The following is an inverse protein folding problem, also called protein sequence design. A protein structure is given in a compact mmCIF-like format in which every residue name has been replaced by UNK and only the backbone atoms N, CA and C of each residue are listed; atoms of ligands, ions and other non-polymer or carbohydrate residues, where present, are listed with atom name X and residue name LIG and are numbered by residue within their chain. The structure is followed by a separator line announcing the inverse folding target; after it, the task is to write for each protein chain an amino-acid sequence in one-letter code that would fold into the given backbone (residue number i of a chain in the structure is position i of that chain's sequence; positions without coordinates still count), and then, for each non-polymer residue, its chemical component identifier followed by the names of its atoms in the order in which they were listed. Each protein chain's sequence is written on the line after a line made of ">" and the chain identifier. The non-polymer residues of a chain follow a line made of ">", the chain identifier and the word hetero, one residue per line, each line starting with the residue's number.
data_IF_897599547774
#
_entry.id   IF_897599547774
#
_cell.length_a   1.000
_cell.length_b   1.000
_cell.length_c   1.000
_cell.angle_alpha   90.00
_cell.angle_beta   90.00
_cell.angle_gamma   90.00
#
_symmetry.space_group_name_H-M   'P 1'
#
loop_
_entity.id
_entity.type
_entity.pdbx_description
1 polymer ?
#
# COMPACT_ATOMS: atom_id res chain seq x y z
N UNK A 1 -12.24 -20.90 -36.55
CA UNK A 1 -13.04 -19.58 -36.01
C UNK A 1 -13.57 -20.14 -34.33
N UNK A 2 -12.40 -19.43 -33.41
CA UNK A 2 -12.85 -19.57 -31.79
C UNK A 2 -14.33 -18.58 -31.72
N UNK A 3 -14.86 -19.13 -31.03
CA UNK A 3 -16.19 -18.19 -30.50
C UNK A 3 -15.28 -17.74 -29.25
N UNK A 4 -15.84 -16.23 -29.18
CA UNK A 4 -15.76 -15.30 -28.04
C UNK A 4 -16.84 -15.65 -27.24
N UNK A 5 -16.31 -16.28 -25.72
CA UNK A 5 -17.09 -16.22 -24.88
C UNK A 5 -17.80 -14.85 -23.94
N UNK A 6 -18.51 -14.14 -24.17
CA UNK A 6 -18.84 -13.14 -23.56
C UNK A 6 -18.92 -13.66 -21.42
N UNK A 7 -18.23 -12.71 -21.50
CA UNK A 7 -18.08 -12.79 -20.04
C UNK A 7 -19.09 -11.55 -19.50
N UNK A 8 -19.83 -11.73 -19.50
CA UNK A 8 -21.13 -10.77 -18.84
C UNK A 8 -21.03 -10.87 -17.17
N UNK A 9 -19.58 -10.06 -16.47
CA UNK A 9 -20.17 -9.99 -15.21
C UNK A 9 -21.25 -9.33 -14.66
N UNK A 10 -21.80 -10.65 -13.88
CA UNK A 10 -23.07 -10.18 -13.46
C UNK A 10 -23.63 -9.43 -11.82
N UNK A 11 -22.58 -8.51 -11.77
CA UNK A 11 -22.60 -7.84 -10.71
C UNK A 11 -22.61 -6.60 -11.01
N UNK A 12 -23.80 -5.89 -11.06
CA UNK A 12 -24.17 -4.62 -11.07
C UNK A 12 -23.10 -3.72 -9.93
N UNK A 13 -22.58 -2.56 -10.26
CA UNK A 13 -21.91 -1.92 -10.02
C UNK A 13 -22.19 -1.56 -8.58
N UNK A 14 -22.70 -2.09 -7.66
CA UNK A 14 -23.02 -1.70 -5.76
C UNK A 14 -21.27 -1.37 -5.81
N UNK A 15 -21.60 -0.04 -5.35
CA UNK A 15 -20.57 0.37 -4.82
C UNK A 15 -19.60 -0.38 -3.54
N UNK A 16 -18.45 -0.84 -4.09
CA UNK A 16 -17.80 -2.27 -3.26
C UNK A 16 -17.00 -1.39 -2.13
N UNK A 17 -17.58 -1.22 -1.32
CA UNK A 17 -17.10 -0.98 0.44
C UNK A 17 -16.24 -1.27 0.40
N UNK A 18 -14.83 -0.26 1.18
CA UNK A 18 -13.81 -1.56 1.54
C UNK A 18 -13.79 -2.77 3.15
N UNK A 19 -13.39 -3.47 2.67
CA UNK A 19 -13.67 -4.37 4.07
C UNK A 19 -12.76 -3.89 5.05
N UNK A 20 -11.91 -2.93 5.04
CA UNK A 20 -10.30 -3.18 6.11
C UNK A 20 -9.15 -4.15 5.72
N UNK A 21 -9.44 -5.19 4.86
CA UNK A 21 -8.56 -5.62 4.21
C UNK A 21 -7.90 -4.41 3.11
N UNK A 22 -6.57 -4.87 2.33
CA UNK A 22 -6.37 -3.66 1.50
C UNK A 22 -5.28 -4.44 0.49
N UNK A 23 -4.58 -5.18 1.33
CA UNK A 23 -3.41 -6.65 0.47
C UNK A 23 -3.42 -7.26 1.06
N UNK A 24 -3.33 -8.85 0.74
CA UNK A 24 -3.91 -10.37 1.62
C UNK A 24 -3.36 -10.94 -0.29
N UNK A 25 -2.67 -12.21 0.64
CA UNK A 25 -2.23 -13.21 -0.37
C UNK A 25 -1.72 -13.00 -1.85
N UNK A 26 -1.02 -11.93 -1.92
CA UNK A 26 -0.07 -11.28 -2.74
C UNK A 26 -1.48 -10.17 -3.49
N UNK A 27 -2.56 -9.91 -3.63
CA UNK A 27 -2.83 -9.01 -4.11
C UNK A 27 -3.65 -8.53 -3.54
N UNK A 28 -4.24 -7.05 -4.02
CA UNK A 28 -4.80 -5.87 -3.44
C UNK A 28 -6.61 -6.70 -3.69
N UNK A 29 -7.07 -6.46 -2.31
CA UNK A 29 -8.61 -6.71 -2.08
C UNK A 29 -9.17 -5.36 -2.56
N UNK A 30 -10.08 -5.44 -3.66
CA UNK A 30 -11.10 -4.18 -3.90
C UNK A 30 -11.76 -3.53 -3.03
N UNK A 31 -11.42 -1.96 -3.25
CA UNK A 31 -11.42 -1.55 -4.49
C UNK A 31 -10.18 -0.77 -4.32
N UNK A 32 -9.02 -1.22 -4.00
CA UNK A 32 -8.02 -1.11 -3.66
C UNK A 32 -6.78 -1.36 -4.76
N UNK A 33 -5.98 -0.57 -5.44
CA UNK A 33 -5.33 -0.74 -6.50
C UNK A 33 -3.58 -0.44 -5.92
N UNK A 34 -2.59 -0.96 -6.17
CA UNK A 34 -1.01 -0.42 -6.14
C UNK A 34 -0.81 0.52 -7.25
N UNK A 35 -0.02 1.48 -6.76
CA UNK A 35 0.52 2.57 -7.41
C UNK A 35 1.96 2.61 -7.34
N UNK A 36 2.64 2.85 -8.02
CA UNK A 36 4.19 3.86 -7.94
C UNK A 36 4.37 5.45 -9.03
N UNK A 37 4.82 6.30 -7.73
CA UNK A 37 4.81 7.41 -7.91
C UNK A 37 6.75 7.55 -7.97
N UNK A 38 6.48 8.61 -9.40
CA UNK A 38 7.88 9.21 -9.41
C UNK A 38 7.61 10.64 -9.84
N UNK A 39 7.94 11.36 -8.81
CA UNK A 39 7.93 13.01 -9.47
C UNK A 39 6.41 13.33 -9.94
N UNK A 40 6.44 13.66 -11.06
CA UNK A 40 5.28 13.70 -12.10
C UNK A 40 4.32 12.57 -12.18
N UNK A 41 5.13 11.42 -12.72
CA UNK A 41 4.98 9.78 -13.29
C UNK A 41 3.94 9.37 -12.36
N UNK A 42 2.96 8.90 -12.36
CA UNK A 42 2.57 7.92 -11.59
C UNK A 42 2.28 6.58 -12.44
N UNK A 43 2.06 4.97 -12.01
CA UNK A 43 1.66 3.89 -12.58
C UNK A 43 0.46 3.34 -12.03
N UNK A 44 -0.39 2.55 -12.03
CA UNK A 44 -1.13 1.58 -11.52
C UNK A 44 -0.46 0.42 -12.29
N UNK A 45 -0.56 -0.42 -11.22
CA UNK A 45 0.14 -1.76 -11.28
C UNK A 45 -0.93 -2.74 -11.70
N UNK A 46 -0.70 -3.29 -12.88
CA UNK A 46 -1.61 -4.45 -13.50
C UNK A 46 -0.71 -5.82 -13.71
N UNK A 47 0.55 -6.06 -13.69
CA UNK A 47 1.39 -7.05 -13.31
C UNK A 47 2.94 -6.83 -12.58
N UNK A 48 3.68 -7.83 -12.84
CA UNK A 48 4.56 -7.75 -11.87
C UNK A 48 5.60 -9.12 -12.74
N UNK A 49 6.83 -8.41 -12.75
CA UNK A 49 7.62 -7.22 -11.97
C UNK A 49 7.57 -5.54 -12.57
N UNK A 50 7.42 -4.64 -12.00
CA UNK A 50 7.10 -3.33 -12.57
C UNK A 50 8.12 -2.60 -12.36
N UNK A 51 8.03 -1.25 -12.74
CA UNK A 51 8.61 -0.34 -12.43
C UNK A 51 8.38 1.34 -13.07
N UNK A 52 8.60 2.29 -11.90
CA UNK A 52 8.93 3.64 -12.43
C UNK A 52 9.83 4.79 -11.95
N UNK A 53 10.24 4.93 -12.63
CA UNK A 53 11.58 5.96 -12.00
C UNK A 53 12.65 5.38 -11.36
N UNK A 54 12.56 5.51 -10.17
CA UNK A 54 13.83 4.53 -9.58
C UNK A 54 12.85 3.56 -8.36
N UNK A 55 11.84 3.75 -9.06
CA UNK A 55 10.97 2.48 -7.94
C UNK A 55 10.83 1.34 -8.55
N UNK A 56 11.30 -0.30 -7.69
CA UNK A 56 10.95 -1.21 -8.73
C UNK A 56 9.96 -2.23 -7.77
N UNK A 57 9.38 -2.53 -8.19
CA UNK A 57 8.06 -3.68 -7.39
C UNK A 57 8.17 -5.08 -8.30
N UNK A 58 7.73 -6.29 -7.24
CA UNK A 58 7.99 -7.36 -7.97
C UNK A 58 7.25 -8.12 -6.63
N UNK A 59 6.58 -9.76 -7.08
CA UNK A 59 6.21 -10.76 -5.84
C UNK A 59 7.47 -11.19 -5.22
N UNK A 60 7.58 -11.66 -4.12
CA UNK A 60 8.21 -12.02 -3.08
C UNK A 60 7.27 -13.07 -2.28
N UNK A 61 8.16 -14.08 -1.56
CA UNK A 61 7.21 -15.22 -0.45
C UNK A 61 7.57 -14.61 0.84
N UNK A 62 6.10 -14.34 1.76
CA UNK A 62 6.44 -14.60 3.47
C UNK A 62 5.71 -15.83 4.18
N UNK A 63 4.41 -16.31 3.50
CA UNK A 63 4.09 -16.69 4.44
C UNK A 63 3.46 -18.67 2.94
N UNK A 64 3.10 -17.89 2.01
CA UNK A 64 2.91 -18.59 0.75
C UNK A 64 3.93 -17.84 -0.60
N UNK A 65 3.67 -19.09 -1.68
CA UNK A 65 4.47 -18.44 -2.91
C UNK A 65 3.23 -16.97 -3.54
N UNK A 66 4.59 -16.34 -4.02
CA UNK A 66 3.93 -14.60 -4.32
C UNK A 66 3.01 -14.48 -3.47
N UNK A 67 3.17 -13.98 -2.64
CA UNK A 67 2.00 -14.05 -1.50
C UNK A 67 2.38 -12.51 -1.02
N UNK A 68 3.33 -11.97 -1.21
CA UNK A 68 4.19 -10.53 -0.41
C UNK A 68 4.66 -9.60 -1.48
N UNK A 69 4.98 -8.16 -1.76
CA UNK A 69 5.63 -7.50 -2.35
C UNK A 69 6.95 -7.37 -2.39
N UNK A 70 7.93 -7.36 -3.26
CA UNK A 70 9.17 -6.54 -2.80
C UNK A 70 9.37 -5.49 -3.60
N UNK A 71 9.78 -4.33 -2.76
CA UNK A 71 9.87 -2.95 -3.24
C UNK A 71 11.10 -2.73 -3.20
N UNK A 72 11.57 -2.09 -4.12
CA UNK A 72 12.86 -1.55 -4.12
C UNK A 72 13.04 0.09 -4.45
N UNK A 73 13.99 0.78 -3.90
CA UNK A 73 14.11 2.23 -3.73
C UNK A 73 15.68 2.23 -4.64
N UNK A 74 15.69 2.76 -5.88
CA UNK A 74 17.38 2.76 -6.50
C UNK A 74 18.04 4.23 -6.23
N UNK A 75 16.95 5.29 -6.51
CA UNK A 75 16.94 6.39 -6.85
C UNK A 75 16.52 7.52 -5.43
N UNK A 76 16.83 8.53 -5.16
CA UNK A 76 16.05 9.44 -3.97
C UNK A 76 15.42 10.17 -4.10
N UNK A 77 14.25 10.13 -5.53
CA UNK A 77 13.85 11.42 -6.35
C UNK A 77 12.72 11.61 -5.19
N UNK A 78 12.39 10.87 -3.71
CA UNK A 78 11.15 11.40 -3.35
C UNK A 78 10.08 10.08 -3.95
N UNK A 79 10.12 9.34 -4.58
CA UNK A 79 9.20 7.94 -5.11
C UNK A 79 9.00 7.40 -4.19
N UNK A 80 7.49 6.89 -4.26
CA UNK A 80 7.00 6.34 -3.20
C UNK A 80 5.56 5.33 -3.97
N UNK A 81 5.80 4.03 -3.24
CA UNK A 81 4.31 3.40 -3.12
C UNK A 81 3.25 3.63 -2.46
N UNK A 82 2.02 3.31 -3.49
CA UNK A 82 0.81 3.39 -2.38
C UNK A 82 -0.29 2.55 -2.83
N UNK A 83 -0.98 1.76 -2.22
CA UNK A 83 -2.45 1.51 -2.36
C UNK A 83 -3.69 1.98 -1.74
N UNK A 84 -4.22 2.67 -3.35
CA UNK A 84 -5.21 3.59 -3.16
C UNK A 84 -6.42 2.94 -3.83
N UNK A 85 -7.64 3.79 -3.68
CA UNK A 85 -9.05 3.26 -4.39
C UNK A 85 -9.38 4.80 -5.76
N UNK A 86 -9.76 4.74 -5.85
CA UNK A 86 -10.72 5.39 -6.61
C UNK A 86 -11.51 6.73 -6.09
N UNK A 87 -12.12 6.19 -4.94
CA UNK A 87 -13.32 6.72 -4.04
C UNK A 87 -12.54 7.10 -3.08
N UNK A 88 -12.73 8.02 -2.50
CA UNK A 88 -12.92 8.26 -1.04
C UNK A 88 -13.10 7.37 0.02
N UNK A 89 -12.49 6.65 1.55
CA UNK A 89 -13.21 5.96 2.12
C UNK A 89 -13.26 6.77 3.13
N UNK A 90 -14.23 6.23 4.12
CA UNK A 90 -14.64 7.04 5.72
C UNK A 90 -14.14 6.04 6.53
N UNK A 91 -12.65 6.18 7.37
CA UNK A 91 -12.48 5.73 8.37
C UNK A 91 -12.47 5.96 10.05
N UNK A 92 -13.42 7.36 10.03
CA UNK A 92 -13.47 8.11 11.16
C UNK A 92 -13.95 6.98 11.92
N UNK A 93 -14.73 6.25 12.03
CA UNK A 93 -15.27 5.15 13.13
C UNK A 93 -14.41 4.16 13.20
N UNK A 94 -13.17 4.08 12.43
CA UNK A 94 -12.18 2.55 12.60
C UNK A 94 -11.57 3.47 12.96
N UNK A 95 -10.88 5.38 13.01
CA UNK A 95 -10.46 5.90 13.48
C UNK A 95 -10.03 6.31 15.09
N UNK A 96 -12.14 6.48 15.73
CA UNK A 96 -12.47 6.74 17.28
C UNK A 96 -12.60 5.56 17.91
N UNK A 97 -12.74 4.09 16.87
CA UNK A 97 -12.50 2.38 17.69
C UNK A 97 -11.34 2.20 18.00
N UNK A 98 -10.18 2.66 18.11
CA UNK A 98 -8.77 2.78 18.06
C UNK A 98 -8.31 1.51 17.13
N UNK A 99 -8.61 2.20 15.99
CA UNK A 99 -8.08 0.88 15.34
C UNK A 99 -6.75 0.45 14.98
N UNK A 100 -6.21 0.03 14.36
CA UNK A 100 -4.73 0.35 13.65
C UNK A 100 -4.47 -0.38 12.05
N UNK A 101 -3.56 0.53 11.71
CA UNK A 101 -3.37 0.22 9.90
C UNK A 101 -2.28 -1.09 10.60
N UNK A 102 -2.54 -2.26 10.35
CA UNK A 102 -1.63 -3.44 10.40
C UNK A 102 -1.35 -3.88 8.96
N UNK A 103 -0.13 -4.31 9.17
CA UNK A 103 0.98 -5.00 7.68
C UNK A 103 1.86 -5.92 8.48
N UNK A 104 2.53 -6.37 7.66
CA UNK A 104 3.81 -7.68 7.95
C UNK A 104 4.80 -6.89 7.09
N UNK A 105 6.27 -6.66 7.08
CA UNK A 105 6.92 -6.16 6.71
C UNK A 105 8.97 -6.78 7.06
N UNK A 106 9.64 -6.59 6.11
CA UNK A 106 10.76 -7.29 6.09
C UNK A 106 11.84 -6.12 5.70
N UNK A 107 12.73 -6.10 5.55
CA UNK A 107 14.51 -5.26 5.36
C UNK A 107 14.75 -6.52 4.53
N UNK A 108 15.49 -6.40 3.17
CA UNK A 108 16.35 -7.26 2.51
C UNK A 108 17.62 -6.87 2.20
N UNK A 109 18.02 -5.34 2.98
CA UNK A 109 19.38 -4.77 3.31
C UNK A 109 20.21 -5.89 4.32
N UNK A 110 19.84 -6.79 5.02
CA UNK A 110 20.84 -6.73 5.51
C UNK A 110 21.16 -6.03 6.87
N UNK A 111 19.81 -4.93 7.17
CA UNK A 111 19.87 -4.46 8.39
C UNK A 111 18.77 -3.94 8.35
N UNK A 112 18.12 -2.81 9.73
CA UNK A 112 17.24 -1.87 10.01
C UNK A 112 17.48 -1.13 8.44
N UNK A 113 15.69 -1.01 7.90
CA UNK A 113 15.47 0.11 6.87
C UNK A 113 14.48 0.92 7.80
N UNK A 114 14.64 2.32 7.19
CA UNK A 114 14.05 3.37 7.63
C UNK A 114 13.01 3.74 6.77
N UNK A 115 11.66 3.69 6.61
CA UNK A 115 10.50 3.92 6.07
C UNK A 115 9.72 5.44 6.51
N UNK A 116 9.88 5.83 5.94
CA UNK A 116 8.11 6.74 5.89
C UNK A 116 7.28 6.14 5.38
N UNK A 117 6.05 5.93 6.22
CA UNK A 117 4.49 5.52 6.52
C UNK A 117 3.87 6.29 6.60
N UNK A 118 2.71 6.43 5.73
CA UNK A 118 1.49 7.27 5.58
C UNK A 118 0.22 7.16 4.96
N UNK A 119 -0.71 7.64 5.50
CA UNK A 119 -2.16 7.27 4.92
C UNK A 119 -2.06 8.77 4.16
N UNK A 120 -3.55 8.95 3.21
CA UNK A 120 -3.27 9.87 1.94
C UNK A 120 -5.04 10.24 1.93
N UNK A 121 -5.58 11.43 2.37
CA UNK A 121 -6.89 12.23 1.78
C UNK A 121 -6.87 13.07 0.99
N UNK A 122 -6.03 13.04 0.13
CA UNK A 122 -5.99 13.75 -1.30
C UNK A 122 -5.10 13.22 -2.04
N UNK A 123 -5.55 12.91 -3.69
CA UNK A 123 -4.67 12.14 -4.28
C UNK A 123 -3.37 12.97 -4.49
N UNK A 124 -3.35 14.22 -4.41
CA UNK A 124 -1.74 15.11 -4.89
C UNK A 124 -0.98 15.32 -3.89
N UNK A 125 -1.21 15.25 -2.49
CA UNK A 125 -0.33 15.65 -1.35
C UNK A 125 -0.37 14.63 -0.34
N UNK A 126 0.05 13.87 -0.49
CA UNK A 126 0.95 12.73 0.01
C UNK A 126 2.24 12.91 1.52
N UNK A 127 2.47 13.76 1.73
CA UNK A 127 3.94 14.06 2.52
C UNK A 127 3.52 13.98 4.37
N UNK A 128 2.35 13.43 4.83
CA UNK A 128 2.31 13.03 6.54
C UNK A 128 2.49 12.07 6.50
N UNK A 129 3.48 11.89 6.84
CA UNK A 129 3.91 10.38 7.18
C UNK A 129 4.79 10.23 8.85
N UNK A 130 4.74 8.98 8.91
CA UNK A 130 5.62 8.58 10.52
C UNK A 130 6.75 7.87 10.01
N UNK A 131 7.86 7.99 10.75
CA UNK A 131 9.04 7.05 10.70
C UNK A 131 9.11 5.97 11.33
N UNK A 132 9.12 4.99 10.47
CA UNK A 132 9.09 3.75 11.50
C UNK A 132 10.09 2.45 11.07
N UNK A 133 11.33 1.81 11.63
CA UNK A 133 12.14 1.27 11.36
C UNK A 133 11.76 -0.50 11.18
N UNK A 134 12.21 -0.98 9.78
CA UNK A 134 11.85 -2.36 9.50
C UNK A 134 12.89 -3.13 9.92
N UNK A 135 13.01 -4.24 10.71
CA UNK A 135 13.90 -5.16 10.83
C UNK A 135 14.34 -6.23 9.71
N UNK A 136 15.39 -6.65 9.80
CA UNK A 136 16.15 -7.66 8.71
C UNK A 136 14.96 -9.53 8.50
N UNK A 137 13.96 -9.01 9.63
CA UNK A 137 13.14 -10.31 9.88
C UNK A 137 11.97 -9.64 9.61
N UNK A 138 10.87 -10.73 9.25
CA UNK A 138 9.52 -10.81 9.04
C UNK A 138 8.91 -10.08 10.41
N UNK A 139 7.95 -9.11 10.12
CA UNK A 139 7.12 -8.80 11.92
C UNK A 139 6.18 -8.11 11.49
N UNK A 140 5.27 -8.30 11.98
CA UNK A 140 3.85 -7.23 12.35
C UNK A 140 4.38 -6.21 13.01
N UNK A 141 3.80 -5.25 12.31
CA UNK A 141 3.83 -3.53 12.49
C UNK A 141 2.42 -3.14 12.39
N UNK A 142 2.24 -2.52 13.73
CA UNK A 142 0.81 -1.81 13.85
C UNK A 142 0.77 -0.42 14.45
N UNK A 143 -0.08 0.63 13.37
CA UNK A 143 0.12 1.96 13.30
C UNK A 143 -1.15 2.50 14.42
N UNK A 144 -1.94 2.85 15.25
CA UNK A 144 -3.10 3.21 15.67
C UNK A 144 -3.86 4.65 14.62
N UNK A 145 -4.76 4.56 13.66
CA UNK A 145 -5.14 4.74 13.21
C UNK A 145 -5.51 6.62 13.76
N UNK A 146 -5.27 6.96 14.80
CA UNK A 146 -5.34 8.05 15.69
C UNK A 146 -3.90 8.68 15.47
N UNK A 147 -2.86 8.40 15.24
CA UNK A 147 -1.54 8.81 15.19
C UNK A 147 -1.65 9.48 13.54
N UNK A 148 -2.26 8.80 12.53
CA UNK A 148 -2.19 9.37 11.26
C UNK A 148 -3.49 10.91 10.82
N UNK A 149 -5.07 10.92 11.87
CA UNK A 149 -5.58 11.69 12.60
C UNK A 149 -4.63 12.90 13.24
N UNK A 150 -3.53 12.43 13.92
CA UNK A 150 -2.94 13.77 14.85
C UNK A 150 -2.08 14.20 13.73
N UNK A 151 -0.98 13.59 12.74
CA UNK A 151 -0.88 14.29 11.52
C UNK A 151 -1.67 15.44 10.65
N UNK A 152 -2.86 15.45 11.51
CA UNK A 152 -3.93 16.45 10.53
C UNK A 152 -4.49 15.57 9.08
N UNK A 153 -4.84 13.97 8.55
CA UNK A 153 -5.20 13.53 7.89
C UNK A 153 -6.48 13.67 7.98
N UNK A 154 -7.26 14.17 6.93
CA UNK A 154 -8.78 13.81 7.21
C UNK A 154 -9.21 12.63 7.27
N UNK A 155 -9.71 11.45 8.41
CA UNK A 155 -9.85 10.15 7.82
C UNK A 155 -11.40 10.21 7.66
N UNK A 156 -11.93 11.09 7.10
CA UNK A 156 -13.53 10.54 6.49
C UNK A 156 -13.02 11.04 5.07
N UNK A 157 -12.19 10.79 4.54
CA UNK A 157 -11.80 10.45 3.31
C UNK A 157 -10.10 10.23 2.80
N UNK A 158 -10.26 9.07 3.04
CA UNK A 158 -8.69 8.10 2.81
C UNK A 158 -9.18 7.90 1.92
N UNK A 159 -8.02 7.97 0.65
CA UNK A 159 -8.44 7.28 -0.67
C UNK A 159 -6.59 6.58 -0.81
N UNK A 160 -5.74 6.92 0.11
CA UNK A 160 -4.80 5.64 -0.01
C UNK A 160 -4.36 4.72 2.01
N UNK A 161 -4.78 3.85 1.40
CA UNK A 161 -4.63 2.97 3.20
C UNK A 161 -3.21 3.00 3.07
N UNK A 162 -2.09 2.76 2.57
CA UNK A 162 -1.16 2.98 2.84
C UNK A 162 -0.33 3.55 1.83
N UNK A 163 0.75 4.63 2.30
CA UNK A 163 1.77 4.67 1.69
C UNK A 163 3.16 4.99 2.17
N UNK A 164 4.23 4.66 1.37
CA UNK A 164 5.75 4.28 1.60
C UNK A 164 6.34 4.98 0.87
N UNK A 165 7.19 5.50 1.24
CA UNK A 165 8.64 6.37 0.97
C UNK A 165 9.83 6.15 1.40
N UNK A 166 10.83 5.85 0.76
CA UNK A 166 12.16 5.47 1.29
C UNK A 166 12.97 6.02 0.11
N UNK A 167 14.19 5.85 1.28
CA UNK A 167 15.51 6.63 0.14
C UNK A 167 16.12 5.54 -0.36
N UNK A 168 17.38 5.85 -1.09
CA UNK A 168 17.61 4.91 -2.42
C UNK A 168 18.85 3.96 -1.32
N UNK A 169 18.71 2.79 -1.81
CA UNK A 169 19.54 1.59 -1.25
C UNK A 169 18.03 1.14 -0.62
N UNK A 170 16.93 1.03 -0.08
CA UNK A 170 16.34 0.52 0.65
C UNK A 170 15.66 -0.57 0.27
N UNK A 171 15.35 -1.37 0.29
CA UNK A 171 14.57 -2.81 -0.11
C UNK A 171 13.91 -3.54 0.53
N UNK A 172 12.76 -3.60 0.45
CA UNK A 172 11.69 -4.04 1.73
C UNK A 172 10.62 -5.59 1.23
N UNK A 173 10.34 -6.02 2.38
CA UNK A 173 9.14 -6.84 2.12
C UNK A 173 7.92 -6.25 2.52
N UNK A 174 6.93 -6.50 1.89
CA UNK A 174 5.67 -6.30 2.44
C UNK A 174 4.57 -7.06 2.18
N UNK A 175 3.63 -7.08 3.05
CA UNK A 175 2.18 -8.23 3.09
C UNK A 175 1.24 -7.98 4.02
N UNK A 176 0.01 -8.37 4.00
CA UNK A 176 -0.91 -8.26 4.85
C UNK A 176 -1.49 -7.11 5.50
N UNK A 177 -1.48 -6.39 3.85
CA UNK A 177 -2.22 -4.41 4.44
C UNK A 177 -3.33 -4.71 4.85
N UNK A 178 -3.65 -4.51 5.80
CA UNK A 178 -5.21 -4.44 6.51
C UNK A 178 -5.61 -3.55 8.26
N UNK A 179 -6.92 -3.03 8.40
CA UNK A 179 -6.93 -2.75 9.56
C UNK A 179 -7.54 -4.21 10.43
N UNK A 180 -7.12 -3.61 11.89
CA UNK A 180 -7.53 -4.44 13.20
C UNK A 180 -7.74 -3.66 14.58
#
# INVERSE_FOLDING_TARGET
>A
QIDFLSENSGLENSEIASTGEYFNKGDVVAPWDIWLISGKLEKQIASFPSSVGGLIISKTDHMAQEDALRINWTKSDGDYFRISSVKPNDLTRQSNGAMKLAFNAKSFTGSDSTLQIGQCDDSFNCNKTLEIKISGEWKEYLIPLSNFEELGIDMSKIISSILIKAEAGVDIGLSNVRLE
#
